data_IF_669438422805
#
_entry.id   IF_669438422805
#
_cell.length_a   1.000
_cell.length_b   1.000
_cell.length_c   1.000
_cell.angle_alpha   90.00
_cell.angle_beta   90.00
_cell.angle_gamma   90.00
#
_symmetry.space_group_name_H-M   'P 1'
#
loop_
_entity.id
_entity.type
_entity.pdbx_description
1 polymer ?
#
# COMPACT_ATOMS: atom_id res chain seq x y z
N UNK A 1 7.73 11.46 22.03
CA UNK A 1 8.20 10.72 22.02
C UNK A 1 9.57 10.34 20.70
N UNK A 2 11.00 9.59 21.58
CA UNK A 2 11.92 9.63 20.90
C UNK A 2 11.66 8.45 19.42
N UNK A 3 10.93 8.76 18.11
CA UNK A 3 10.69 7.84 17.27
C UNK A 3 11.81 6.73 17.02
N UNK A 4 11.56 5.93 17.63
CA UNK A 4 11.90 4.57 17.30
C UNK A 4 11.86 3.97 15.93
N UNK A 5 12.69 4.74 15.03
CA UNK A 5 12.93 4.75 13.54
C UNK A 5 13.51 3.30 12.85
N UNK A 6 13.08 2.29 13.24
CA UNK A 6 13.51 0.88 12.61
C UNK A 6 12.84 0.20 11.86
N UNK A 7 13.22 0.67 10.36
CA UNK A 7 11.96 -0.13 9.29
C UNK A 7 11.98 -1.45 8.98
N UNK A 8 13.16 -2.22 10.33
CA UNK A 8 12.87 -3.83 10.53
C UNK A 8 12.09 -3.94 11.21
N UNK A 9 11.52 -3.20 12.35
CA UNK A 9 10.86 -3.46 13.36
C UNK A 9 8.88 -2.85 12.50
N UNK A 10 9.21 -1.84 12.10
CA UNK A 10 7.93 -1.38 11.26
C UNK A 10 7.65 -2.66 10.51
N UNK A 11 7.92 -3.10 9.70
CA UNK A 11 8.10 -3.98 8.16
C UNK A 11 7.67 -5.12 9.57
N UNK A 12 8.33 -5.76 10.42
CA UNK A 12 8.20 -6.89 11.34
C UNK A 12 6.37 -6.92 11.86
N UNK A 13 6.41 -5.26 12.41
CA UNK A 13 5.04 -5.47 13.04
C UNK A 13 3.66 -5.47 12.01
N UNK A 14 3.77 -5.02 10.70
CA UNK A 14 2.86 -4.73 9.97
C UNK A 14 2.37 -5.99 9.24
N UNK A 15 3.52 -7.06 8.57
CA UNK A 15 3.38 -7.71 8.31
C UNK A 15 2.46 -9.34 9.21
N UNK A 16 3.25 -9.00 10.82
CA UNK A 16 2.42 -10.17 11.70
C UNK A 16 1.16 -9.48 12.31
N UNK A 17 0.78 -8.37 12.21
CA UNK A 17 -0.26 -7.80 13.82
C UNK A 17 -1.20 -7.49 12.66
N UNK A 18 -1.04 -6.58 11.60
CA UNK A 18 -2.27 -5.62 10.72
C UNK A 18 -3.07 -6.69 10.06
N UNK A 19 -4.43 -6.16 10.09
CA UNK A 19 -5.51 -6.86 9.45
C UNK A 19 -5.69 -6.38 8.29
N UNK A 20 -5.43 -5.09 7.66
CA UNK A 20 -5.62 -4.61 6.66
C UNK A 20 -4.53 -3.44 6.15
N UNK A 21 -3.61 -3.09 5.28
CA UNK A 21 -2.36 -2.85 4.71
C UNK A 21 -3.06 -1.38 3.44
N UNK A 22 -2.62 0.02 3.70
CA UNK A 22 -3.09 0.66 2.89
C UNK A 22 -1.77 1.48 2.41
N UNK A 23 -1.06 0.92 0.82
CA UNK A 23 -0.20 1.78 0.56
C UNK A 23 -0.45 3.09 -0.09
N UNK A 24 -0.05 4.46 0.69
CA UNK A 24 -0.30 5.55 -0.12
C UNK A 24 0.87 6.01 -0.69
N UNK A 25 1.88 5.56 -0.87
CA UNK A 25 3.25 6.12 -1.63
C UNK A 25 3.45 4.52 -2.49
N UNK A 26 2.69 4.56 -3.74
CA UNK A 26 2.74 3.31 -4.42
C UNK A 26 3.92 3.22 -4.84
N UNK A 27 5.10 4.00 -4.99
CA UNK A 27 5.89 3.71 -5.90
C UNK A 27 7.11 3.32 -4.77
N UNK A 28 6.41 3.02 -3.69
CA UNK A 28 7.67 2.67 -2.15
C UNK A 28 7.68 1.32 -2.51
N UNK A 29 9.17 0.61 -2.38
CA UNK A 29 9.56 -0.65 -2.94
C UNK A 29 9.22 -1.28 -1.40
N UNK A 30 9.50 -0.75 -0.29
CA UNK A 30 9.20 -0.67 1.06
C UNK A 30 7.90 -1.10 1.23
N UNK A 31 6.85 -0.28 1.06
CA UNK A 31 5.24 -0.53 1.54
C UNK A 31 5.26 -1.71 0.51
N UNK A 32 5.69 -1.84 -0.99
CA UNK A 32 5.66 -2.94 -1.67
C UNK A 32 5.58 -4.29 -1.09
N UNK A 33 6.75 -4.09 -0.44
CA UNK A 33 7.35 -5.43 0.24
C UNK A 33 6.64 -5.92 1.79
N UNK A 34 6.00 -5.25 1.99
CA UNK A 34 4.95 -5.02 3.03
C UNK A 34 4.58 -6.01 2.72
N UNK A 35 3.37 -5.60 1.52
CA UNK A 35 1.56 -6.14 1.18
C UNK A 35 2.28 -7.07 0.74
N UNK A 36 3.28 -7.08 -0.08
CA UNK A 36 3.49 -8.80 -0.54
C UNK A 36 3.50 -9.88 0.59
N UNK A 37 4.75 -9.53 1.61
CA UNK A 37 5.16 -10.60 2.46
C UNK A 37 3.81 -10.91 3.21
N UNK A 38 2.81 -10.29 3.42
CA UNK A 38 1.26 -10.12 4.42
C UNK A 38 0.36 -11.48 3.76
N UNK A 39 -0.01 -12.14 5.11
CA UNK A 39 -0.71 -13.17 4.32
C UNK A 39 -2.15 -13.09 3.79
N UNK A 40 -2.18 -14.00 2.86
CA UNK A 40 -3.34 -13.36 1.45
C UNK A 40 -4.46 -13.16 1.56
N UNK A 41 -4.80 -13.21 3.01
CA UNK A 41 -6.19 -13.31 3.65
C UNK A 41 -6.40 -11.36 3.98
N UNK A 42 -4.92 -10.95 4.02
CA UNK A 42 -4.80 -9.42 4.53
C UNK A 42 -4.98 -8.87 3.35
N UNK A 43 -6.64 -7.63 3.45
CA UNK A 43 -6.22 -6.94 1.97
C UNK A 43 -5.57 -5.75 2.21
N UNK A 44 -4.93 -6.23 0.66
CA UNK A 44 -4.03 -5.23 0.70
C UNK A 44 -4.85 -3.52 -0.29
N UNK A 45 -4.73 -2.48 -0.16
CA UNK A 45 -5.21 -1.10 -0.76
C UNK A 45 -3.98 -0.34 -1.18
N UNK A 46 -3.86 0.17 -2.55
CA UNK A 46 -2.68 1.24 -2.67
C UNK A 46 -3.73 2.26 -3.51
N UNK A 47 -2.74 3.51 -3.50
CA UNK A 47 -3.26 4.47 -3.84
C UNK A 47 -3.45 4.87 -5.20
N UNK A 48 -4.03 4.72 -5.65
CA UNK A 48 -4.09 5.11 -7.10
C UNK A 48 -3.84 6.55 -7.85
N UNK A 49 -2.21 6.76 -8.06
CA UNK A 49 -1.78 8.09 -8.15
C UNK A 49 -1.88 8.00 -9.70
N UNK A 50 -2.78 9.26 -10.29
CA UNK A 50 -3.52 9.47 -11.63
C UNK A 50 -2.32 10.13 -12.40
N UNK A 51 -1.74 11.17 -11.59
CA UNK A 51 -0.86 12.54 -12.22
C UNK A 51 0.18 12.29 -11.87
N UNK A 52 1.07 11.87 -11.14
CA UNK A 52 2.37 11.79 -10.71
C UNK A 52 2.73 10.69 -11.39
N UNK A 53 2.04 9.20 -11.47
CA UNK A 53 2.87 8.09 -11.73
C UNK A 53 2.47 7.49 -12.83
N UNK A 54 2.40 8.25 -13.95
CA UNK A 54 2.39 8.21 -15.43
C UNK A 54 3.09 6.69 -16.33
N UNK A 55 3.96 6.49 -15.51
CA UNK A 55 5.15 5.37 -15.71
C UNK A 55 4.76 4.22 -15.02
N UNK A 56 4.02 3.97 -14.13
CA UNK A 56 3.47 2.59 -13.08
C UNK A 56 2.20 2.18 -13.79
N UNK A 57 3.03 1.22 -15.04
CA UNK A 57 1.78 0.11 -15.14
C UNK A 57 1.31 -0.60 -13.89
N UNK A 58 -0.26 0.11 -13.33
CA UNK A 58 -0.56 -1.13 -12.08
C UNK A 58 -0.43 -2.57 -12.36
N UNK A 59 -0.39 -3.34 -13.32
CA UNK A 59 -0.54 -4.65 -13.73
C UNK A 59 0.68 -4.66 -13.60
N UNK A 60 1.69 -4.44 -14.07
CA UNK A 60 3.28 -4.45 -13.61
C UNK A 60 4.08 -4.65 -12.33
N UNK A 61 3.06 -3.60 -11.77
CA UNK A 61 3.37 -3.22 -10.15
C UNK A 61 2.31 -3.67 -9.35
N UNK A 62 1.74 -4.10 -8.96
CA UNK A 62 0.42 -3.93 -8.25
C UNK A 62 -0.08 -6.08 -8.63
N UNK A 63 -0.07 -6.67 -7.65
CA UNK A 63 -0.77 -8.03 -7.39
C UNK A 63 -2.20 -8.12 -8.37
N UNK A 64 -2.69 -8.83 -8.76
CA UNK A 64 -4.56 -8.42 -8.91
C UNK A 64 -5.56 -8.73 -8.30
N UNK A 65 -4.95 -9.45 -7.14
CA UNK A 65 -5.68 -9.33 -5.31
C UNK A 65 -6.02 -8.26 -4.63
N UNK A 66 -5.13 -7.12 -5.25
CA UNK A 66 -4.95 -5.96 -4.39
C UNK A 66 -5.59 -5.35 -5.08
N UNK A 67 -6.57 -3.96 -3.84
CA UNK A 67 -7.24 -2.90 -4.67
C UNK A 67 -7.29 -1.52 -4.21
N UNK A 68 -7.41 -0.84 -5.48
CA UNK A 68 -7.14 0.61 -6.00
C UNK A 68 -8.16 1.16 -5.11
N UNK A 69 -6.94 2.37 -4.59
CA UNK A 69 -8.39 3.33 -3.89
C UNK A 69 -8.20 4.69 -4.79
N UNK A 70 -8.88 5.16 -4.82
CA UNK A 70 -8.80 6.73 -5.47
C UNK A 70 -9.64 7.81 -4.27
N UNK A 71 -9.25 9.19 -4.23
CA UNK A 71 -9.64 9.99 -3.62
C UNK A 71 -10.81 10.54 -4.65
N UNK A 72 -11.64 10.75 -5.13
CA UNK A 72 -12.92 11.69 -5.38
C UNK A 72 -11.93 13.19 -5.07
N UNK A 73 -12.52 14.39 -5.60
CA UNK A 73 -12.09 15.78 -4.89
C UNK A 73 -13.08 16.02 -4.16
N UNK A 74 -13.92 15.49 -3.91
CA UNK A 74 -15.14 15.51 -2.65
C UNK A 74 -14.53 14.71 -1.41
N UNK A 75 -13.15 14.22 -1.41
CA UNK A 75 -12.63 13.73 0.25
C UNK A 75 -13.05 12.07 0.07
N UNK A 76 -14.40 11.44 -0.91
CA UNK A 76 -15.09 10.56 -0.84
C UNK A 76 -14.03 8.92 -1.12
N UNK A 77 -13.39 8.42 -0.70
CA UNK A 77 -13.12 6.93 -0.92
C UNK A 77 -13.66 6.01 -1.71
N UNK A 78 -13.31 5.62 -2.59
CA UNK A 78 -13.61 4.87 -3.86
C UNK A 78 -12.64 3.69 -4.48
N UNK A 79 -13.60 2.25 -4.33
CA UNK A 79 -12.59 1.47 -4.77
C UNK A 79 -12.51 1.56 -6.45
N UNK A 80 -11.56 0.86 -7.06
CA UNK A 80 -11.12 0.98 -8.90
C UNK A 80 -10.70 -0.79 -8.93
#
# INVERSE_FOLDING_TARGET
MPEINNSGVNMYFAINYCNAYLITASSSTFAWWIGFLMPEEVPIFYYNCHLECIHIKKKDYFLPKWKGINYNYLGKLKFV
#
